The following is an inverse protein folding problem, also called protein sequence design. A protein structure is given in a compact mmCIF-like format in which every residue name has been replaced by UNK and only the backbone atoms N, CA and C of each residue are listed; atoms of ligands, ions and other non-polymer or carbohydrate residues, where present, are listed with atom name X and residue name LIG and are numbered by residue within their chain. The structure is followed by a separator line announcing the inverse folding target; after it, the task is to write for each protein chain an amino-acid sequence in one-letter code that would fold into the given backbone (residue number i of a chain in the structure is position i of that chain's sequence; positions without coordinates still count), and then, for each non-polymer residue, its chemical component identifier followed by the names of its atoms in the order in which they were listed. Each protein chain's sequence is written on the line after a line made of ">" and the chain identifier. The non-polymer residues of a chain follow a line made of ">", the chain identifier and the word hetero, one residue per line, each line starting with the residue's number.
data_IF_121102489311
#
_entry.id   IF_121102489311
#
_cell.length_a   1.000
_cell.length_b   1.000
_cell.length_c   1.000
_cell.angle_alpha   90.00
_cell.angle_beta   90.00
_cell.angle_gamma   90.00
#
_symmetry.space_group_name_H-M   'P 1'
#
loop_
_entity.id
_entity.type
_entity.pdbx_description
1 polymer ?
#
# COMPACT_ATOMS: atom_id res chain seq x y z
N UNK A 1 -9.79 51.15 -28.25
CA UNK A 1 -8.47 50.89 -27.79
C UNK A 1 -8.05 50.25 -26.53
N UNK A 2 -8.96 50.42 -25.29
CA UNK A 2 -8.65 50.16 -24.25
C UNK A 2 -9.45 48.37 -24.06
N UNK A 3 -9.77 47.53 -24.85
CA UNK A 3 -10.27 46.43 -24.79
C UNK A 3 -9.21 45.27 -25.95
N UNK A 4 -8.46 45.97 -26.66
CA UNK A 4 -7.26 45.41 -26.93
C UNK A 4 -6.14 45.15 -26.05
N UNK A 5 -5.83 46.33 -25.13
CA UNK A 5 -4.91 46.36 -24.15
C UNK A 5 -5.14 45.09 -23.01
N UNK A 6 -6.77 45.08 -22.57
CA UNK A 6 -6.94 43.82 -21.75
C UNK A 6 -6.94 42.94 -22.58
N UNK A 7 -7.35 42.28 -23.41
CA UNK A 7 -6.82 40.90 -23.87
C UNK A 7 -5.45 40.62 -23.90
N UNK A 8 -4.69 41.57 -24.49
CA UNK A 8 -3.12 41.78 -24.79
C UNK A 8 -2.29 41.33 -22.49
N UNK A 9 -3.03 41.68 -21.60
CA UNK A 9 -2.74 40.95 -20.30
C UNK A 9 -3.74 39.66 -20.10
N UNK A 10 -4.42 39.78 -20.41
CA UNK A 10 -5.52 38.03 -19.83
C UNK A 10 -5.20 37.37 -20.49
N UNK A 11 -4.73 37.23 -22.21
CA UNK A 11 -4.60 36.12 -22.49
C UNK A 11 -3.09 35.06 -21.97
N UNK A 12 -2.20 35.82 -21.71
CA UNK A 12 -1.11 35.14 -21.36
C UNK A 12 -0.98 34.88 -20.05
N UNK A 13 -1.55 35.55 -18.96
CA UNK A 13 -2.00 35.49 -17.28
C UNK A 13 -3.22 34.22 -17.53
N UNK A 14 -3.97 33.59 -18.61
CA UNK A 14 -4.68 32.69 -18.53
C UNK A 14 -4.24 31.77 -18.67
N UNK A 15 -2.75 31.75 -19.84
CA UNK A 15 -2.07 30.76 -20.04
C UNK A 15 -1.22 30.18 -19.21
N UNK A 16 -0.69 31.41 -18.35
CA UNK A 16 0.11 31.18 -17.35
C UNK A 16 -0.32 30.58 -15.93
N UNK A 17 -1.92 30.54 -15.74
CA UNK A 17 -2.46 30.74 -14.73
C UNK A 17 -2.71 28.60 -15.08
N UNK A 18 -3.23 28.37 -16.19
CA UNK A 18 -3.13 26.79 -16.80
C UNK A 18 -2.27 26.33 -16.22
N UNK A 19 -0.98 26.61 -16.80
CA UNK A 19 0.58 25.96 -16.51
C UNK A 19 0.73 25.42 -15.04
N UNK A 20 0.03 26.60 -14.24
CA UNK A 20 0.31 26.61 -12.59
C UNK A 20 -0.63 25.29 -12.10
N UNK A 21 -1.67 25.02 -12.50
CA UNK A 21 -2.36 24.28 -12.06
C UNK A 21 -2.21 22.29 -12.51
N UNK A 22 -1.45 22.95 -13.63
CA UNK A 22 -0.88 21.30 -13.68
C UNK A 22 0.53 20.74 -12.53
N UNK A 23 0.76 22.02 -11.66
CA UNK A 23 1.97 20.86 -10.84
C UNK A 23 1.67 20.82 -9.40
N UNK A 24 0.32 20.61 -9.43
CA UNK A 24 -0.41 20.12 -7.60
C UNK A 24 -0.71 18.99 -7.79
N UNK A 25 -0.83 18.47 -8.70
CA UNK A 25 -1.21 16.85 -9.22
C UNK A 25 0.27 15.94 -8.49
N UNK A 26 0.57 16.10 -7.60
CA UNK A 26 1.37 14.89 -6.68
C UNK A 26 1.51 14.89 -5.37
N UNK A 27 -0.19 14.25 -5.34
CA UNK A 27 -0.41 14.15 -3.89
C UNK A 27 0.52 12.75 -3.58
N UNK A 28 1.62 13.48 -2.60
CA UNK A 28 2.72 12.53 -2.38
C UNK A 28 2.11 11.22 -1.63
N UNK A 29 2.87 9.92 -2.26
CA UNK A 29 2.89 9.24 -1.61
C UNK A 29 3.54 8.78 -0.68
N UNK A 30 3.23 8.53 1.00
CA UNK A 30 3.60 8.41 2.08
C UNK A 30 5.08 6.97 1.92
N UNK A 31 6.17 7.39 0.71
CA UNK A 31 6.92 5.93 0.60
C UNK A 31 8.20 6.72 1.37
N UNK A 32 8.67 5.37 2.32
CA UNK A 32 10.18 5.58 3.05
C UNK A 32 11.23 5.83 2.29
N UNK A 33 10.95 4.94 0.67
CA UNK A 33 11.93 4.70 -0.41
C UNK A 33 12.61 3.29 0.23
N UNK A 34 12.10 2.37 0.89
CA UNK A 34 12.24 1.22 1.79
C UNK A 34 11.63 0.23 0.94
N UNK A 35 11.84 -1.33 1.13
CA UNK A 35 11.32 -2.43 0.96
C UNK A 35 9.90 -2.67 1.46
N UNK A 36 8.84 -2.53 1.09
CA UNK A 36 7.52 -2.42 1.44
C UNK A 36 6.54 -1.46 1.56
N UNK A 37 6.96 -0.52 1.31
CA UNK A 37 6.32 1.01 0.62
C UNK A 37 5.07 0.59 0.20
N UNK A 38 5.36 -0.74 -0.77
CA UNK A 38 3.62 -0.74 -1.61
C UNK A 38 2.85 -1.85 -0.91
N UNK A 39 2.98 -2.08 0.36
CA UNK A 39 2.08 -3.01 1.25
C UNK A 39 1.86 -2.51 2.20
N UNK A 40 -0.12 -2.57 2.02
CA UNK A 40 -1.15 -2.06 2.41
C UNK A 40 -1.14 -2.93 4.14
N UNK A 41 -0.98 -2.17 5.39
CA UNK A 41 -1.33 -3.13 6.15
C UNK A 41 -3.08 -3.02 6.70
N UNK A 42 -3.37 -2.02 6.04
CA UNK A 42 -4.67 -2.13 6.59
C UNK A 42 -5.08 -3.18 5.40
N UNK A 43 -4.87 -3.46 4.17
CA UNK A 43 -5.19 -4.18 3.32
C UNK A 43 -5.49 -5.77 4.11
N UNK A 44 -3.91 -5.68 3.80
CA UNK A 44 -3.83 -7.31 4.71
C UNK A 44 -4.75 -7.34 5.86
N UNK A 45 -4.55 -6.76 6.77
CA UNK A 45 -5.82 -6.65 7.87
C UNK A 45 -7.44 -6.82 7.74
N UNK A 46 -7.90 -6.11 6.41
CA UNK A 46 -9.11 -6.62 5.86
C UNK A 46 -8.83 -7.78 5.25
N UNK A 47 -7.92 -8.39 4.01
CA UNK A 47 -7.92 -9.59 3.87
C UNK A 47 -7.98 -10.85 4.73
N UNK A 48 -7.03 -10.59 6.17
CA UNK A 48 -7.15 -11.44 6.68
C UNK A 48 -8.54 -12.00 7.80
N UNK A 49 -9.46 -10.98 8.25
CA UNK A 49 -10.88 -10.60 8.38
C UNK A 49 -11.49 -11.76 7.61
N UNK A 50 -11.62 -11.41 6.51
CA UNK A 50 -12.42 -12.09 5.35
C UNK A 50 -11.98 -13.27 4.87
N UNK A 51 -10.70 -13.90 5.48
CA UNK A 51 -10.24 -15.53 5.13
C UNK A 51 -10.78 -15.92 6.05
N UNK A 52 -11.06 -17.14 5.64
CA UNK A 52 -11.69 -18.99 6.53
C UNK A 52 -10.82 -19.51 7.00
N UNK A 53 -9.53 -19.68 6.34
CA UNK A 53 -8.08 -20.24 6.85
C UNK A 53 -6.95 -19.29 6.09
N UNK A 54 -5.45 -20.23 6.94
CA UNK A 54 -4.63 -19.54 6.95
C UNK A 54 -4.20 -19.55 5.56
N UNK A 55 -4.71 -20.81 4.52
CA UNK A 55 -4.34 -21.04 3.26
C UNK A 55 -4.98 -20.06 2.44
N UNK A 56 -6.27 -19.76 2.56
CA UNK A 56 -6.62 -18.87 1.85
C UNK A 56 -6.70 -17.09 2.15
N UNK A 57 -5.94 -16.86 3.67
CA UNK A 57 -5.58 -15.79 3.69
C UNK A 57 -4.05 -15.90 2.97
N UNK A 58 -2.77 -16.22 3.23
CA UNK A 58 -2.06 -16.73 1.93
C UNK A 58 -2.06 -16.54 0.76
N UNK A 59 -3.64 -16.85 -0.13
CA UNK A 59 -3.45 -17.29 -1.36
C UNK A 59 -4.42 -15.60 -1.41
N UNK A 60 -5.13 -15.01 -0.76
CA UNK A 60 -5.56 -13.98 -0.67
C UNK A 60 -4.04 -12.39 -0.80
N UNK A 61 -3.01 -12.57 0.51
CA UNK A 61 -2.09 -11.98 0.27
C UNK A 61 -1.36 -11.62 -0.57
N UNK A 62 -1.21 -13.38 -1.61
CA UNK A 62 -0.08 -13.19 -3.08
C UNK A 62 -1.17 -13.11 -4.51
N UNK A 63 -2.37 -12.35 -4.05
CA UNK A 63 -3.09 -11.97 -5.13
C UNK A 63 -2.94 -10.69 -5.55
N UNK A 64 -2.19 -10.52 -6.70
CA UNK A 64 -1.72 -8.97 -7.28
C UNK A 64 -3.16 -8.63 -7.46
N UNK A 65 -4.42 -8.47 -8.20
CA UNK A 65 -5.82 -8.21 -8.15
C UNK A 65 -6.08 -7.36 -7.21
N UNK A 66 -5.53 -7.73 -5.82
CA UNK A 66 -6.32 -7.03 -4.96
C UNK A 66 -5.41 -5.72 -4.38
N UNK A 67 -4.56 -5.34 -4.89
CA UNK A 67 -3.86 -4.07 -4.90
C UNK A 67 -3.43 -3.61 -3.34
N UNK A 68 -2.88 -4.72 -2.02
CA UNK A 68 -2.24 -4.93 -0.96
C UNK A 68 -1.49 -5.02 -1.33
N UNK A 69 -0.41 -5.89 -2.04
CA UNK A 69 0.51 -5.89 -1.77
C UNK A 69 0.94 -5.79 -3.80
N UNK A 70 1.91 -5.42 -3.90
CA UNK A 70 2.75 -5.52 -5.31
C UNK A 70 4.21 -6.68 -5.67
N UNK A 71 3.77 -7.85 -4.75
CA UNK A 71 4.62 -8.73 -5.09
C UNK A 71 6.15 -8.68 -5.35
N UNK A 72 6.77 -7.36 -5.25
CA UNK A 72 7.91 -7.03 -5.84
C UNK A 72 8.64 -6.26 -4.04
N UNK A 73 8.57 -6.44 -3.44
CA UNK A 73 9.07 -5.90 -2.10
C UNK A 73 10.23 -5.63 -1.84
N UNK A 74 10.81 -6.06 -2.40
CA UNK A 74 12.49 -5.39 -2.48
C UNK A 74 13.15 -4.76 -3.95
N UNK A 75 11.66 -4.50 -4.44
CA UNK A 75 12.15 -3.86 -6.21
C UNK A 75 13.00 -4.37 -6.67
N UNK A 76 13.10 -5.76 -6.84
CA UNK A 76 14.54 -6.05 -7.84
C UNK A 76 13.77 -6.72 -9.63
N UNK A 77 12.47 -6.65 -9.40
CA UNK A 77 11.85 -7.13 -10.51
C UNK A 77 11.23 -8.13 -11.01
N UNK A 78 11.05 -9.37 -9.60
CA UNK A 78 11.51 -10.49 -9.76
C UNK A 78 10.07 -10.39 -8.85
N UNK A 79 8.82 -11.29 -8.56
CA UNK A 79 7.85 -11.91 -8.33
C UNK A 79 8.07 -12.26 -6.72
N UNK A 80 8.07 -11.81 -5.19
CA UNK A 80 8.01 -11.87 -4.10
C UNK A 80 6.81 -12.72 -3.80
N UNK A 81 6.95 -14.00 -2.93
CA UNK A 81 6.00 -14.66 -1.98
C UNK A 81 6.01 -14.48 -0.81
N UNK A 82 5.06 -14.32 -0.13
CA UNK A 82 4.75 -14.47 0.87
C UNK A 82 4.07 -14.94 1.42
N UNK A 83 4.68 -15.97 2.42
CA UNK A 83 4.32 -17.29 3.03
C UNK A 83 3.68 -17.15 4.98
N UNK A 84 2.89 -17.57 4.79
CA UNK A 84 2.12 -17.22 6.06
C UNK A 84 2.15 -18.83 7.08
N UNK A 85 2.80 -18.50 8.20
CA UNK A 85 3.29 -19.35 9.41
C UNK A 85 2.22 -19.62 10.91
N UNK A 86 1.63 -20.08 10.85
CA UNK A 86 1.01 -20.27 12.13
C UNK A 86 1.65 -20.63 13.54
N UNK A 87 2.25 -20.10 14.15
CA UNK A 87 2.75 -20.10 15.69
C UNK A 87 1.81 -20.73 16.17
N UNK A 88 1.79 -21.67 16.39
CA UNK A 88 1.02 -22.21 18.07
C UNK A 88 1.78 -22.37 18.89
N UNK A 89 2.91 -21.47 19.17
CA UNK A 89 3.79 -21.57 20.06
C UNK A 89 2.69 -21.40 21.68
N UNK A 90 2.90 -22.61 22.17
CA UNK A 90 1.80 -23.29 23.75
C UNK A 90 2.78 -22.36 24.32
N UNK A 91 2.80 -20.86 24.39
CA UNK A 91 4.21 -19.57 25.58
C UNK A 91 3.15 -20.36 26.89
N UNK A 92 3.52 -20.70 27.58
CA UNK A 92 3.51 -21.24 29.21
C UNK A 92 3.82 -20.08 29.69
N UNK A 93 3.10 -18.58 29.47
CA UNK A 93 2.98 -17.48 30.03
C UNK A 93 1.89 -17.96 31.55
N UNK A 94 2.04 -17.90 32.49
CA UNK A 94 0.91 -17.83 33.54
C UNK A 94 -0.49 -17.02 33.75
N UNK A 95 0.36 -15.47 32.95
CA UNK A 95 -0.84 -14.55 33.38
C UNK A 95 -1.63 -14.22 31.97
N UNK A 96 -1.35 -15.11 30.61
CA UNK A 96 -2.32 -14.40 29.78
C UNK A 96 -2.98 -15.61 28.55
N UNK A 97 -3.29 -16.43 29.32
CA UNK A 97 -3.84 -17.70 28.66
C UNK A 97 -4.90 -18.13 28.27
N UNK A 98 -5.46 -16.62 27.68
CA UNK A 98 -7.11 -16.85 26.78
C UNK A 98 -6.35 -17.42 25.17
N UNK A 99 -8.07 -17.87 24.55
CA UNK A 99 -8.09 -19.16 23.12
C UNK A 99 -7.18 -18.57 22.20
N UNK A 100 -7.16 -17.18 22.48
CA UNK A 100 -6.88 -16.02 21.17
C UNK A 100 -5.66 -15.14 20.64
N UNK A 101 -4.91 -15.72 21.61
CA UNK A 101 -3.34 -15.80 21.29
C UNK A 101 -2.44 -16.69 20.29
N UNK A 102 -2.89 -16.92 19.03
CA UNK A 102 -1.93 -17.36 18.22
C UNK A 102 -1.41 -16.33 17.04
N UNK A 103 -0.30 -16.61 17.12
CA UNK A 103 0.59 -15.49 16.77
C UNK A 103 1.18 -15.74 15.14
N UNK A 104 0.51 -14.99 14.17
CA UNK A 104 1.25 -15.87 12.60
C UNK A 104 2.30 -14.78 12.53
N UNK A 105 3.32 -15.39 11.83
CA UNK A 105 4.50 -14.96 11.51
C UNK A 105 4.60 -14.68 9.88
N UNK A 106 4.76 -14.20 9.00
CA UNK A 106 4.95 -14.04 7.81
C UNK A 106 6.28 -13.83 7.71
N UNK A 107 6.78 -14.80 6.20
CA UNK A 107 8.16 -14.53 5.55
C UNK A 107 7.85 -14.11 4.02
N UNK A 108 8.68 -13.69 3.50
CA UNK A 108 9.46 -13.42 1.99
C UNK A 108 10.19 -14.03 1.63
N UNK A 109 9.70 -14.83 0.44
CA UNK A 109 10.64 -15.39 -0.93
C UNK A 109 10.55 -14.57 -1.58
N UNK A 110 12.08 -14.62 -2.35
CA UNK A 110 12.77 -13.85 -3.18
C UNK A 110 11.91 -15.01 -4.70
#
# INVERSE_FOLDING_TARGET
>A
MKKQFIRAIFLPAFLLFNLLLQAQSQSGTDSTGLPGDQFSLQGALQLFKEATSIEEFEKAINNDGNHVNNLDMNEDGNTDYITVIDKSEKRSMPLFSGPWYRRMKVRISP
#
